data_IF_000227103443
#
_entry.id   IF_000227103443
#
_cell.length_a   1.000
_cell.length_b   1.000
_cell.length_c   1.000
_cell.angle_alpha   90.00
_cell.angle_beta   90.00
_cell.angle_gamma   90.00
#
_symmetry.space_group_name_H-M   'P 1'
#
loop_
_entity.id
_entity.type
_entity.pdbx_description
1 polymer ?
#
# COMPACT_ATOMS: atom_id res chain seq x y z
N UNK A 1 0.06 -23.71 -10.43
CA UNK A 1 -0.55 -22.71 -9.88
C UNK A 1 -0.27 -21.64 -10.49
N UNK A 2 -0.47 -20.76 -11.63
CA UNK A 2 0.16 -19.75 -12.08
C UNK A 2 0.22 -18.42 -10.94
N UNK A 3 1.40 -17.93 -11.15
CA UNK A 3 2.49 -17.00 -10.46
C UNK A 3 2.82 -16.90 -9.26
N UNK A 4 2.59 -18.64 -9.22
CA UNK A 4 2.52 -18.84 -7.06
C UNK A 4 3.56 -18.37 -6.28
N UNK A 5 4.67 -17.56 -6.76
CA UNK A 5 5.87 -16.94 -5.80
C UNK A 5 4.99 -15.41 -5.41
N UNK A 6 4.11 -15.02 -6.34
CA UNK A 6 3.33 -13.61 -6.15
C UNK A 6 2.28 -13.47 -5.55
N UNK A 7 1.48 -14.74 -5.74
CA UNK A 7 0.05 -15.18 -4.67
C UNK A 7 1.47 -15.46 -3.08
N UNK A 8 1.87 -16.57 -3.08
CA UNK A 8 2.59 -16.62 -1.42
C UNK A 8 2.53 -15.24 -1.01
N UNK A 9 3.59 -14.77 -1.90
CA UNK A 9 4.01 -12.92 -1.29
C UNK A 9 2.75 -11.90 -0.68
N UNK A 10 2.27 -11.41 -1.59
CA UNK A 10 0.55 -11.04 -1.30
C UNK A 10 0.05 -12.00 -0.68
N UNK A 11 0.23 -13.36 -0.32
CA UNK A 11 -1.20 -13.66 0.57
C UNK A 11 -0.71 -13.33 2.22
N UNK A 12 1.07 -13.78 2.01
CA UNK A 12 2.03 -12.96 3.18
C UNK A 12 1.25 -11.59 3.54
N UNK A 13 1.48 -10.99 2.84
CA UNK A 13 1.55 -9.32 2.87
C UNK A 13 -0.09 -8.97 3.80
N UNK A 14 -1.06 -10.11 3.13
CA UNK A 14 -2.27 -9.74 3.76
C UNK A 14 -2.47 -10.04 5.37
N UNK A 15 -1.89 -11.36 5.79
CA UNK A 15 -2.05 -12.19 6.82
C UNK A 15 -0.99 -10.99 7.89
N UNK A 16 0.22 -10.11 7.60
CA UNK A 16 0.93 -9.78 8.29
C UNK A 16 -0.05 -8.15 8.19
N UNK A 17 -1.04 -7.72 7.21
CA UNK A 17 -1.48 -6.58 7.83
C UNK A 17 -2.80 -6.62 8.57
N UNK A 18 -3.39 -7.94 8.58
CA UNK A 18 -4.20 -8.22 9.56
C UNK A 18 -3.37 -8.34 11.00
N UNK A 19 -2.31 -9.10 11.02
CA UNK A 19 -1.59 -9.22 12.66
C UNK A 19 -1.19 -7.58 13.12
N UNK A 20 -0.95 -7.13 12.16
CA UNK A 20 -0.42 -5.50 12.65
C UNK A 20 -1.65 -4.44 12.73
N UNK A 21 -2.88 -4.91 12.37
CA UNK A 21 -4.26 -3.90 12.39
C UNK A 21 -3.99 -2.79 11.43
N UNK A 22 -3.17 -2.99 10.21
CA UNK A 22 -3.60 -2.29 9.21
C UNK A 22 -4.16 -2.07 8.35
N UNK A 23 -5.46 -3.10 8.61
CA UNK A 23 -6.72 -3.08 8.07
C UNK A 23 -8.18 -2.87 8.82
N UNK A 24 -8.65 -2.42 7.23
CA UNK A 24 -10.51 -2.42 8.22
C UNK A 24 -11.55 -3.40 7.93
N UNK A 25 -11.77 -4.09 8.37
CA UNK A 25 -12.81 -5.38 8.28
C UNK A 25 -12.40 -5.99 6.96
N UNK A 26 -13.13 -5.56 5.82
CA UNK A 26 -12.92 -6.30 4.93
C UNK A 26 -13.06 -4.89 3.70
N UNK A 27 -13.10 -3.64 3.92
CA UNK A 27 -12.52 -2.76 3.00
C UNK A 27 -11.45 -2.42 2.35
N UNK A 28 -10.08 -3.09 2.48
CA UNK A 28 -9.09 -2.41 2.22
C UNK A 28 -8.76 -3.55 1.11
N UNK A 29 -7.43 -2.91 0.16
CA UNK A 29 -7.24 -3.98 -0.84
C UNK A 29 -5.68 -4.01 -1.63
N UNK A 30 -4.82 -5.09 -1.58
CA UNK A 30 -4.02 -5.34 -2.68
C UNK A 30 -3.98 -5.61 -3.61
N UNK A 31 -2.83 -5.44 -4.45
CA UNK A 31 -2.78 -5.76 -5.74
C UNK A 31 -1.24 -6.09 -6.20
N UNK A 32 -0.85 -7.09 -6.96
CA UNK A 32 0.71 -7.10 -7.74
C UNK A 32 0.16 -7.69 -9.09
N UNK A 33 0.80 -6.62 -10.02
CA UNK A 33 0.99 -7.21 -11.58
C UNK A 33 1.44 -8.34 -11.79
N UNK A 34 1.13 -9.31 -12.87
CA UNK A 34 1.50 -10.27 -13.51
C UNK A 34 2.05 -10.33 -14.63
N UNK A 35 1.70 -9.53 -15.47
CA UNK A 35 1.97 -8.82 -16.70
C UNK A 35 3.23 -7.53 -16.41
N UNK A 36 3.62 -7.80 -17.80
CA UNK A 36 4.87 -6.63 -17.85
C UNK A 36 4.35 -5.31 -17.85
N UNK A 37 3.02 -5.30 -18.50
CA UNK A 37 2.81 -3.67 -19.21
C UNK A 37 1.67 -3.39 -17.74
N UNK A 38 1.73 -4.13 -16.84
CA UNK A 38 0.81 -3.88 -15.00
C UNK A 38 -0.70 -4.27 -15.22
N UNK A 39 -1.23 -4.66 -16.77
CA UNK A 39 -2.88 -4.80 -17.09
C UNK A 39 -3.12 -6.15 -16.54
N UNK A 40 -2.48 -7.10 -16.28
CA UNK A 40 -2.83 -8.48 -15.59
C UNK A 40 -2.28 -8.79 -13.93
N UNK A 41 -3.32 -8.28 -13.05
CA UNK A 41 -2.79 -8.29 -11.72
C UNK A 41 -3.48 -8.98 -11.01
N UNK A 42 -3.14 -9.86 -9.46
CA UNK A 42 -3.37 -10.22 -8.49
C UNK A 42 -4.27 -9.57 -7.37
N UNK A 43 -5.28 -9.68 -6.99
CA UNK A 43 -6.37 -9.02 -5.54
C UNK A 43 -6.88 -9.87 -5.45
N UNK A 44 -6.89 -9.34 -3.75
CA UNK A 44 -8.23 -9.86 -2.92
C UNK A 44 -10.04 -9.60 -3.50
N UNK A 45 -10.28 -10.98 -3.37
CA UNK A 45 -11.54 -11.05 -3.20
C UNK A 45 -12.40 -10.18 -2.44
N UNK A 46 -13.51 -10.03 -3.13
CA UNK A 46 -14.47 -9.49 -2.19
C UNK A 46 -15.12 -10.18 -1.15
N UNK A 47 -14.99 -9.32 -0.20
CA UNK A 47 -15.28 -9.59 1.30
C UNK A 47 -14.64 -10.74 2.14
N UNK A 48 -13.07 -11.05 1.18
CA UNK A 48 -11.69 -11.59 1.78
C UNK A 48 -11.09 -10.54 3.63
N UNK A 49 -11.50 -11.28 4.35
CA UNK A 49 -10.96 -10.82 5.60
C UNK A 49 -9.33 -11.20 5.42
N UNK A 50 -8.48 -10.09 6.17
CA UNK A 50 -7.25 -10.24 5.41
C UNK A 50 -6.05 -11.44 6.30
N UNK A 51 -6.98 -11.91 7.32
CA UNK A 51 -6.38 -12.82 8.45
C UNK A 51 -6.75 -14.02 7.70
N UNK A 52 -7.40 -14.25 6.68
CA UNK A 52 -7.84 -15.29 5.93
C UNK A 52 -7.91 -15.75 4.34
N UNK A 53 -6.61 -14.71 4.25
CA UNK A 53 -5.92 -14.44 2.62
C UNK A 53 -5.22 -16.10 2.53
N UNK A 54 -5.58 -16.47 1.22
CA UNK A 54 -4.81 -17.43 0.52
C UNK A 54 -4.30 -17.45 -0.61
N UNK A 55 -3.02 -17.99 -1.18
CA UNK A 55 -2.66 -17.70 -2.54
C UNK A 55 -3.68 -17.95 -3.42
N UNK A 56 -4.40 -19.26 -3.52
CA UNK A 56 -5.27 -19.72 -4.32
C UNK A 56 -6.58 -18.93 -4.52
N UNK A 57 -6.73 -18.05 -3.63
CA UNK A 57 -8.02 -17.34 -2.97
C UNK A 57 -7.71 -15.87 -3.56
N UNK A 58 -6.83 -15.40 -4.40
CA UNK A 58 -6.56 -14.10 -4.78
C UNK A 58 -7.08 -14.31 -5.77
N UNK A 59 -7.79 -12.87 -6.55
CA UNK A 59 -8.51 -13.09 -7.98
C UNK A 59 -7.47 -13.02 -9.05
N UNK A 60 -7.01 -13.63 -10.24
CA UNK A 60 -6.19 -12.76 -10.97
C UNK A 60 -7.35 -11.75 -12.03
N UNK A 61 -7.00 -10.66 -12.28
CA UNK A 61 -7.74 -9.55 -13.13
C UNK A 61 -6.92 -9.79 -14.24
N UNK A 62 -7.32 -9.71 -15.61
CA UNK A 62 -6.55 -9.41 -17.13
C UNK A 62 -6.89 -8.42 -17.53
N UNK A 63 -6.48 -8.47 -18.70
CA UNK A 63 -6.31 -6.88 -19.31
C UNK A 63 -7.55 -7.44 -20.60
N UNK A 64 -8.56 -8.32 -21.02
CA UNK A 64 -9.63 -8.69 -21.24
C UNK A 64 -10.75 -9.00 -20.28
N UNK A 65 -10.99 -8.48 -18.94
CA UNK A 65 -12.14 -8.61 -17.69
C UNK A 65 -12.29 -6.98 -18.15
N UNK A 66 -13.82 -7.06 -17.88
CA UNK A 66 -14.24 -5.66 -17.69
C UNK A 66 -14.94 -5.94 -16.44
N UNK A 67 -15.87 -4.51 -16.16
CA UNK A 67 -16.58 -4.15 -14.83
C UNK A 67 -18.06 -5.11 -14.65
N UNK A 68 -18.65 -5.72 -15.99
CA UNK A 68 -19.44 -5.90 -15.56
C UNK A 68 -19.23 -7.83 -15.91
N UNK A 69 -18.12 -8.52 -16.21
CA UNK A 69 -17.52 -9.57 -15.98
C UNK A 69 -17.32 -10.54 -14.67
N UNK A 70 -17.66 -11.65 -14.76
CA UNK A 70 -17.73 -12.36 -13.27
C UNK A 70 -16.74 -12.43 -12.10
N UNK A 71 -15.22 -12.20 -13.02
CA UNK A 71 -13.91 -11.96 -12.18
C UNK A 71 -14.55 -10.23 -11.65
N UNK A 72 -14.98 -9.46 -12.14
CA UNK A 72 -15.18 -8.07 -11.69
C UNK A 72 -16.10 -7.99 -10.48
N UNK A 73 -17.43 -8.92 -10.52
CA UNK A 73 -18.06 -9.18 -9.49
C UNK A 73 -17.72 -10.08 -8.31
N UNK A 74 -16.65 -10.55 -8.50
CA UNK A 74 -15.77 -11.35 -7.48
C UNK A 74 -14.45 -9.76 -6.63
N UNK A 75 -14.51 -8.79 -7.44
CA UNK A 75 -13.50 -8.25 -6.97
C UNK A 75 -14.31 -6.51 -6.57
N UNK A 76 -13.96 -5.94 -5.03
CA UNK A 76 -14.69 -4.88 -5.24
C UNK A 76 -15.14 -3.88 -6.04
N UNK A 77 -16.00 -3.07 -6.71
CA UNK A 77 -16.23 -2.04 -7.50
C UNK A 77 -14.95 -1.18 -7.33
N UNK A 78 -14.49 -0.45 -6.01
CA UNK A 78 -14.07 0.80 -5.73
C UNK A 78 -12.17 0.07 -5.73
N UNK A 79 -11.84 -0.97 -5.39
CA UNK A 79 -10.59 -1.62 -5.80
C UNK A 79 -10.41 -1.96 -7.36
N UNK A 80 -11.07 -2.52 -7.90
CA UNK A 80 -11.06 -2.59 -8.97
C UNK A 80 -11.05 -1.03 -9.88
N UNK A 81 -11.53 -0.30 -9.57
CA UNK A 81 -11.28 0.86 -10.43
C UNK A 81 -9.98 1.27 -9.89
N UNK A 82 -9.65 1.53 -9.03
CA UNK A 82 -8.35 2.57 -8.05
C UNK A 82 -7.24 1.52 -8.67
N UNK A 83 -6.89 0.24 -8.67
CA UNK A 83 -5.55 -0.44 -9.03
C UNK A 83 -6.13 -0.81 -10.41
N UNK A 84 -6.88 -1.04 -11.13
CA UNK A 84 -6.60 -0.95 -12.91
C UNK A 84 -6.11 0.31 -13.49
N UNK A 85 -6.76 1.52 -12.93
CA UNK A 85 -6.20 2.54 -13.48
C UNK A 85 -4.67 3.07 -13.02
N UNK A 86 -4.18 2.54 -11.68
CA UNK A 86 -2.99 3.01 -11.20
C UNK A 86 -2.15 2.05 -11.94
N UNK A 87 -2.40 0.49 -11.95
CA UNK A 87 -1.41 -0.68 -12.93
C UNK A 87 -1.24 0.46 -14.25
N UNK A 88 -2.44 0.49 -14.90
CA UNK A 88 -2.05 1.11 -16.17
C UNK A 88 -1.30 2.03 -16.79
N UNK A 89 -1.27 3.14 -15.18
CA UNK A 89 -0.91 4.34 -15.87
C UNK A 89 0.33 5.31 -14.91
N UNK A 90 0.48 4.02 -14.08
CA UNK A 90 1.95 4.55 -13.04
C UNK A 90 2.98 3.22 -13.41
N UNK A 91 3.62 3.42 -14.62
CA UNK A 91 4.41 2.01 -14.58
C UNK A 91 5.22 1.22 -12.93
N UNK A 92 5.93 1.84 -12.32
CA UNK A 92 6.40 1.47 -11.11
C UNK A 92 5.11 0.85 -10.43
N UNK A 93 4.24 1.19 -10.21
CA UNK A 93 2.94 0.81 -9.65
C UNK A 93 3.15 -0.88 -9.70
N UNK A 94 3.63 -2.19 -9.91
CA UNK A 94 4.07 -3.02 -9.85
C UNK A 94 3.35 -3.92 -8.62
N UNK A 95 3.08 -3.40 -7.41
CA UNK A 95 2.68 -3.52 -6.64
C UNK A 95 1.92 -2.81 -5.47
N UNK A 96 0.28 -2.20 -5.18
CA UNK A 96 -0.09 -1.52 -4.40
C UNK A 96 -1.31 -2.08 -3.71
N UNK A 97 -0.66 -1.15 -2.26
CA UNK A 97 -1.08 -1.24 -1.18
C UNK A 97 -2.32 -0.11 -0.91
N UNK A 98 -3.65 -0.43 -0.21
CA UNK A 98 -4.35 0.60 0.03
C UNK A 98 -5.06 -0.21 1.10
N UNK A 99 -4.76 0.90 2.41
CA UNK A 99 -5.15 0.85 3.51
C UNK A 99 -5.71 1.86 4.81
N UNK A 100 -6.39 1.54 5.52
CA UNK A 100 -7.18 2.75 6.55
C UNK A 100 -6.34 2.16 8.01
N UNK A 101 -4.98 2.20 7.95
CA UNK A 101 -4.02 2.19 9.01
C UNK A 101 -4.59 3.24 9.88
N UNK A 102 -4.58 3.08 11.73
CA UNK A 102 -4.53 3.82 12.49
C UNK A 102 -4.05 5.26 12.47
N UNK A 103 -2.75 5.30 12.15
CA UNK A 103 -2.00 6.80 12.22
C UNK A 103 -2.32 7.07 10.92
N UNK A 104 -1.83 6.31 10.10
CA UNK A 104 -1.66 7.14 8.76
C UNK A 104 -3.21 8.02 8.07
N UNK A 105 -4.47 6.67 8.96
CA UNK A 105 -5.26 7.76 8.55
C UNK A 105 -6.12 8.61 9.57
N UNK A 106 -5.35 8.73 11.24
CA UNK A 106 -5.64 9.81 11.32
C UNK A 106 -4.63 11.37 11.12
N UNK A 107 -3.20 11.46 10.87
CA UNK A 107 -2.77 12.28 10.02
C UNK A 107 -3.50 12.39 8.97
N UNK A 108 -4.03 11.36 7.72
CA UNK A 108 -4.81 12.07 6.85
C UNK A 108 -6.69 12.53 7.18
N UNK A 109 -6.60 12.43 8.27
CA UNK A 109 -8.06 13.74 8.65
C UNK A 109 -7.42 14.69 9.25
N UNK A 110 -6.55 15.54 9.30
CA UNK A 110 -5.71 16.42 9.67
C UNK A 110 -5.99 17.74 8.28
N UNK A 111 -6.49 18.34 8.69
CA UNK A 111 -6.72 19.92 7.39
C UNK A 111 -5.21 19.80 7.39
N UNK A 112 -4.84 20.55 5.80
CA UNK A 112 -3.36 20.60 5.52
C UNK A 112 -2.71 19.77 5.85
N UNK A 113 -2.68 18.66 6.26
CA UNK A 113 -1.49 17.59 6.81
C UNK A 113 -0.73 17.82 5.96
N UNK A 114 0.96 17.28 6.34
CA UNK A 114 2.23 17.63 6.00
C UNK A 114 3.01 16.52 6.28
N UNK A 115 3.54 15.42 6.16
CA UNK A 115 4.39 14.19 6.80
C UNK A 115 5.19 14.93 7.44
N UNK A 116 5.94 15.07 8.50
CA UNK A 116 6.97 15.77 9.06
C UNK A 116 8.35 14.83 9.16
N UNK A 117 9.25 14.89 8.77
CA UNK A 117 10.79 14.25 9.09
C UNK A 117 11.15 14.75 10.35
N UNK A 118 10.46 13.69 11.12
CA UNK A 118 10.46 13.79 12.46
C UNK A 118 11.66 12.69 12.49
N UNK A 119 11.88 11.60 12.43
CA UNK A 119 12.74 10.55 12.68
C UNK A 119 13.38 9.84 11.39
N UNK A 120 14.34 8.83 11.67
CA UNK A 120 15.07 8.24 10.87
C UNK A 120 13.98 7.16 9.50
N UNK A 121 13.11 7.30 10.32
CA UNK A 121 11.98 6.06 9.39
C UNK A 121 10.73 7.08 8.33
N UNK A 122 10.33 8.60 9.04
CA UNK A 122 10.02 9.19 8.66
C UNK A 122 10.59 9.67 6.81
N UNK A 123 12.39 10.11 7.57
CA UNK A 123 12.97 10.08 6.26
C UNK A 123 13.02 9.54 5.16
N UNK A 124 12.77 7.96 5.02
CA UNK A 124 12.26 6.95 3.79
C UNK A 124 11.56 8.16 3.05
N UNK A 125 10.53 8.87 3.17
CA UNK A 125 9.47 8.80 2.71
C UNK A 125 9.65 10.97 1.83
N UNK A 126 10.61 10.97 2.54
CA UNK A 126 10.81 12.81 1.38
C UNK A 126 11.17 12.79 0.51
N UNK A 127 9.75 13.65 0.08
CA UNK A 127 10.05 14.28 -1.11
C UNK A 127 9.13 13.14 -2.15
N UNK A 128 8.51 11.92 -1.33
CA UNK A 128 8.14 10.74 -2.50
C UNK A 128 6.27 10.96 -1.97
N UNK A 129 6.26 11.82 -1.05
CA UNK A 129 4.38 11.82 -0.64
C UNK A 129 3.70 12.71 -1.71
N UNK A 130 2.51 12.09 -2.21
CA UNK A 130 1.39 13.10 -2.85
C UNK A 130 0.27 13.25 -1.93
N UNK A 131 -0.58 14.20 -2.05
CA UNK A 131 -1.44 14.33 -1.10
C UNK A 131 -2.90 14.82 -1.50
N UNK A 132 -4.11 13.79 -1.89
CA UNK A 132 -5.09 13.66 -1.89
C UNK A 132 -5.63 14.57 -0.97
N UNK A 133 -5.90 16.19 -1.35
CA UNK A 133 -6.96 17.17 -0.41
C UNK A 133 -8.39 17.04 -0.38
N UNK A 134 -8.60 16.02 -1.26
CA UNK A 134 -10.32 16.06 -1.78
C UNK A 134 -10.86 14.77 -1.80
N UNK A 135 -12.25 14.48 -0.53
CA UNK A 135 -12.26 13.19 -0.25
C UNK A 135 -13.63 13.55 -1.45
N UNK A 136 -13.72 13.00 -2.23
CA UNK A 136 -14.72 12.72 -3.21
C UNK A 136 -16.19 11.97 -3.33
N UNK A 137 -16.23 10.73 -2.61
CA UNK A 137 -16.75 10.05 -1.82
C UNK A 137 -15.90 8.35 -2.31
N UNK A 138 -16.83 7.79 -2.11
CA UNK A 138 -16.51 5.89 -2.96
C UNK A 138 -15.76 6.10 -4.37
N UNK A 139 -15.06 6.04 -4.46
CA UNK A 139 -14.10 5.40 -6.29
C UNK A 139 -15.11 4.37 -7.04
N UNK A 140 -16.02 5.26 -7.25
CA UNK A 140 -17.48 3.71 -8.04
C UNK A 140 -17.44 4.91 -9.61
N UNK A 141 -16.58 5.58 -10.01
CA UNK A 141 -16.34 5.97 -11.23
C UNK A 141 -14.69 6.20 -11.82
N UNK A 142 -14.79 5.78 -13.45
CA UNK A 142 -13.68 5.69 -13.74
C UNK A 142 -12.71 6.63 -14.09
N UNK A 143 -13.28 7.65 -13.64
CA UNK A 143 -12.73 9.77 -13.65
C UNK A 143 -11.94 9.42 -12.22
N UNK A 144 -12.77 8.78 -10.89
CA UNK A 144 -11.27 8.60 -10.27
C UNK A 144 -10.27 8.14 -9.95
N UNK A 145 -10.12 6.98 -10.54
CA UNK A 145 -9.55 6.19 -10.65
C UNK A 145 -8.15 7.12 -11.69
N UNK A 146 -8.29 7.77 -12.42
CA UNK A 146 -7.70 8.00 -13.20
C UNK A 146 -6.90 9.31 -12.97
N UNK A 147 -8.33 9.67 -11.89
CA UNK A 147 -7.20 11.03 -10.79
C UNK A 147 -6.03 10.94 -9.88
N UNK A 148 -6.78 10.02 -8.83
CA UNK A 148 -5.86 9.15 -8.12
C UNK A 148 -4.37 8.89 -9.24
N UNK A 149 -4.57 8.32 -10.37
CA UNK A 149 -3.42 7.61 -11.04
C UNK A 149 -2.47 8.85 -11.09
N UNK A 150 -3.17 9.78 -11.56
CA UNK A 150 -2.48 11.33 -12.12
C UNK A 150 -1.83 11.88 -10.60
N UNK A 151 -1.95 11.40 -9.52
CA UNK A 151 -1.19 12.14 -8.32
C UNK A 151 -0.17 11.39 -7.78
N UNK A 152 -0.03 10.40 -8.26
CA UNK A 152 1.37 9.34 -8.01
C UNK A 152 2.15 9.28 -9.21
N UNK A 153 2.49 10.88 -10.06
CA UNK A 153 3.33 11.16 -11.07
C UNK A 153 4.82 11.74 -10.10
N UNK A 154 5.87 11.30 -10.88
CA UNK A 154 7.11 12.44 -10.63
C UNK A 154 8.10 11.40 -9.37
N UNK A 155 7.58 10.64 -9.12
CA UNK A 155 8.31 9.49 -8.34
C UNK A 155 7.64 9.20 -6.65
N UNK A 156 6.26 9.90 -6.82
CA UNK A 156 5.21 10.09 -5.51
C UNK A 156 5.32 8.30 -5.43
N UNK A 157 5.70 7.80 -4.17
CA UNK A 157 5.22 6.66 -3.96
C UNK A 157 4.42 6.13 -3.01
N UNK A 158 3.81 7.40 -2.74
CA UNK A 158 2.98 7.40 -1.23
C UNK A 158 1.83 8.14 -1.26
N UNK A 159 0.77 7.78 -1.55
CA UNK A 159 -0.76 8.57 -1.35
C UNK A 159 -1.54 9.02 -0.26
N UNK A 160 -1.32 9.55 0.61
CA UNK A 160 -2.78 10.20 1.62
C UNK A 160 -3.65 11.08 0.78
N UNK A 161 -4.88 10.06 1.24
CA UNK A 161 -6.18 10.03 0.83
C UNK A 161 -6.66 10.95 2.33
N UNK A 162 -7.17 12.47 1.72
CA UNK A 162 -8.29 12.83 3.08
C UNK A 162 -9.19 12.49 3.04
N UNK A 163 -9.34 12.32 4.67
CA UNK A 163 -10.32 11.41 5.82
C UNK A 163 -10.62 10.16 5.22
N UNK A 164 -10.01 9.42 4.15
CA UNK A 164 -9.72 8.21 3.89
C UNK A 164 -8.97 7.19 4.21
N UNK A 165 -7.50 6.78 3.88
CA UNK A 165 -6.31 6.36 4.39
C UNK A 165 -5.15 6.70 3.64
N UNK A 166 -4.82 5.46 3.27
CA UNK A 166 -2.73 5.55 2.74
C UNK A 166 -3.15 5.04 1.51
N UNK A 167 -2.29 4.90 0.08
CA UNK A 167 -2.25 3.94 -1.17
C UNK A 167 -0.42 4.22 -0.65
N UNK A 168 0.38 3.16 -1.20
CA UNK A 168 1.36 2.93 -1.43
C UNK A 168 1.89 1.90 -2.56
N UNK A 169 2.78 2.54 -3.55
CA UNK A 169 3.09 1.73 -4.81
C UNK A 169 4.55 1.47 -5.09
N UNK A 170 5.13 0.45 -5.02
CA UNK A 170 6.25 0.18 -5.82
C UNK A 170 6.84 -1.11 -6.50
N UNK A 171 7.43 -1.37 -6.75
CA UNK A 171 8.10 -2.19 -7.87
C UNK A 171 7.41 -3.72 -7.61
N UNK A 172 8.29 -4.11 -6.10
CA UNK A 172 7.83 -5.58 -5.19
C UNK A 172 6.95 -5.75 -4.46
N UNK A 173 6.23 -6.76 -4.07
CA UNK A 173 5.57 -6.73 -2.89
C UNK A 173 6.29 -6.31 -1.49
N UNK A 174 7.60 -7.28 -1.55
CA UNK A 174 8.61 -6.84 -0.43
C UNK A 174 8.81 -5.36 -0.34
N UNK A 175 8.77 -4.51 -1.30
CA UNK A 175 9.19 -2.95 -1.42
C UNK A 175 7.77 -2.27 -0.71
N UNK A 176 7.02 -2.50 -1.23
CA UNK A 176 5.44 -2.27 -0.91
C UNK A 176 5.12 -2.48 0.19
N UNK A 177 5.18 -3.88 1.13
CA UNK A 177 4.99 -4.19 2.35
C UNK A 177 6.03 -3.13 3.12
N UNK A 178 7.03 -3.26 2.54
CA UNK A 178 8.14 -2.32 3.66
C UNK A 178 7.98 -1.38 4.16
N UNK A 179 7.87 -0.64 3.21
CA UNK A 179 7.33 1.06 2.81
C UNK A 179 6.09 1.29 3.88
N UNK A 180 4.71 0.66 3.24
CA UNK A 180 3.65 0.74 4.11
C UNK A 180 3.98 0.69 6.08
N UNK A 181 4.64 -0.86 6.28
CA UNK A 181 4.94 -1.04 7.44
C UNK A 181 5.87 0.07 8.59
N UNK A 182 6.61 1.06 7.61
CA UNK A 182 7.67 1.98 8.45
C UNK A 182 6.70 3.53 8.16
N UNK A 183 6.22 3.19 7.30
CA UNK A 183 5.00 4.74 6.78
C UNK A 183 4.00 4.81 8.47
N UNK A 184 3.41 3.35 8.69
CA UNK A 184 2.57 3.41 9.76
C UNK A 184 3.05 3.43 11.23
N UNK A 185 4.22 3.26 11.25
CA UNK A 185 5.35 3.65 12.45
C UNK A 185 5.88 4.47 12.51
N UNK A 186 6.07 5.40 11.34
CA UNK A 186 6.72 6.91 11.53
C UNK A 186 5.44 7.84 11.56
N UNK A 187 4.23 7.55 11.26
CA UNK A 187 3.18 7.93 11.56
C UNK A 187 2.31 7.82 13.11
N UNK A 188 2.38 6.45 13.50
CA UNK A 188 2.40 6.23 14.87
C UNK A 188 3.32 7.29 15.99
N UNK A 189 4.91 7.29 15.41
CA UNK A 189 5.76 8.32 16.11
C UNK A 189 5.18 9.86 16.28
N UNK A 190 4.91 10.27 14.81
CA UNK A 190 4.22 11.39 14.94
C UNK A 190 3.35 12.27 15.55
N UNK A 191 2.21 10.92 15.44
CA UNK A 191 0.92 11.58 16.82
C UNK A 191 1.15 11.36 17.82
N UNK A 192 2.07 10.60 18.21
CA UNK A 192 2.31 10.23 19.97
C UNK A 192 3.23 11.85 20.17
N UNK A 193 4.50 11.99 19.39
CA UNK A 193 4.96 13.03 19.38
C UNK A 193 4.09 14.77 19.43
N UNK A 194 2.95 15.31 18.13
CA UNK A 194 2.16 15.66 18.20
C UNK A 194 1.47 16.48 19.25
N UNK A 195 0.69 14.72 20.25
CA UNK A 195 -0.12 15.24 21.36
C UNK A 195 0.45 15.69 22.55
N UNK A 196 1.89 15.53 22.59
CA UNK A 196 2.68 16.58 23.59
C UNK A 196 2.18 17.48 23.65
N UNK A 197 2.15 18.15 22.56
CA UNK A 197 2.30 19.85 22.51
C UNK A 197 3.17 20.73 22.68
N UNK A 198 4.16 19.28 22.99
CA UNK A 198 5.98 20.35 23.09
C UNK A 198 6.00 20.68 21.63
N UNK A 199 7.34 21.40 21.44
CA UNK A 199 8.05 22.05 20.40
C UNK A 199 8.60 20.74 19.97
N UNK A 200 8.47 20.22 18.17
CA UNK A 200 9.09 19.18 17.92
C UNK A 200 10.79 19.26 17.00
N UNK A 201 11.30 18.56 17.64
CA UNK A 201 13.09 18.44 16.37
C UNK A 201 12.93 18.00 15.61
N UNK A 202 12.65 18.92 14.32
CA UNK A 202 12.75 18.04 12.79
C UNK A 202 13.95 17.91 12.14
N UNK A 203 14.14 16.82 11.42
CA UNK A 203 15.44 16.67 10.97
C UNK A 203 15.31 17.37 9.49
N UNK A 204 16.32 18.24 9.23
CA UNK A 204 16.67 19.40 8.60
C UNK A 204 16.26 18.52 6.60
N UNK A 205 16.28 19.26 5.85
CA UNK A 205 15.78 19.05 4.46
C UNK A 205 17.24 18.24 3.77
N UNK A 206 18.23 18.45 4.00
CA UNK A 206 19.28 17.87 3.41
C UNK A 206 19.84 16.68 4.30
N UNK A 207 20.06 16.72 5.17
CA UNK A 207 19.67 15.04 6.15
C UNK A 207 18.86 14.05 5.55
N UNK A 208 17.35 14.68 5.62
CA UNK A 208 16.30 14.09 5.16
C UNK A 208 16.48 13.37 3.66
N UNK A 209 16.86 14.20 2.48
CA UNK A 209 17.25 14.28 1.46
C UNK A 209 18.59 12.67 1.04
N UNK A 210 19.10 12.99 2.15
CA UNK A 210 20.42 12.00 2.31
C UNK A 210 19.83 10.66 2.65
N UNK A 211 19.16 10.98 3.73
CA UNK A 211 18.40 9.46 4.27
C UNK A 211 17.70 8.33 3.39
N UNK A 212 16.83 9.13 2.59
CA UNK A 212 16.13 8.88 1.81
C UNK A 212 16.64 8.27 0.55
N UNK A 213 17.46 8.82 0.53
CA UNK A 213 18.50 8.42 -0.77
C UNK A 213 19.25 6.86 -0.29
N UNK A 214 20.03 6.89 1.01
CA UNK A 214 20.21 5.54 1.37
C UNK A 214 19.64 4.37 1.74
N UNK A 215 18.59 5.04 2.41
CA UNK A 215 17.41 3.75 1.84
C UNK A 215 17.21 3.21 0.59
N UNK A 216 16.98 3.89 -0.23
CA UNK A 216 16.69 3.35 -1.91
C UNK A 216 17.61 2.88 -2.14
N UNK A 217 18.89 2.77 -1.85
CA UNK A 217 20.22 2.17 -2.18
C UNK A 217 20.54 1.18 -1.32
N UNK A 218 19.48 0.87 -0.64
CA UNK A 218 19.26 -0.79 0.27
C UNK A 218 18.42 -1.29 0.33
N UNK A 219 17.84 -1.67 -1.06
CA UNK A 219 16.61 -2.52 -1.84
C UNK A 219 16.58 -4.19 -1.04
N UNK A 220 17.84 -4.67 -0.89
CA UNK A 220 17.63 -5.49 0.18
C UNK A 220 17.19 -6.13 1.42
N UNK A 221 16.87 -4.96 2.37
CA UNK A 221 16.31 -4.64 3.46
C UNK A 221 14.67 -5.04 3.52
N UNK A 222 14.24 -4.60 2.15
CA UNK A 222 12.65 -5.32 2.00
C UNK A 222 12.89 -6.38 1.59
N UNK A 223 13.61 -6.91 1.08
CA UNK A 223 13.38 -8.96 0.56
C UNK A 223 13.66 -9.09 2.06
N UNK A 224 14.59 -9.13 2.67
CA UNK A 224 14.89 -9.78 3.91
C UNK A 224 13.84 -9.29 5.49
N UNK A 225 12.77 -8.39 4.87
CA UNK A 225 12.20 -7.82 5.87
C UNK A 225 10.47 -9.16 5.80
N UNK A 226 10.69 -9.03 4.46
CA UNK A 226 9.20 -10.53 3.59
C UNK A 226 9.74 -11.30 3.84
N UNK A 227 10.88 -11.76 3.70
CA UNK A 227 11.86 -13.10 4.21
C UNK A 227 11.50 -13.70 5.28
N UNK A 228 11.45 -12.81 6.50
CA UNK A 228 11.55 -13.23 7.83
C UNK A 228 9.99 -13.08 8.20
N UNK A 229 9.03 -12.53 7.61
CA UNK A 229 7.81 -12.07 7.71
C UNK A 229 7.21 -13.71 7.32
N UNK A 230 7.37 -14.10 6.42
CA UNK A 230 7.03 -15.30 5.68
C UNK A 230 7.54 -16.93 6.90
N UNK A 231 8.81 -16.38 6.73
CA UNK A 231 9.60 -17.41 7.42
C UNK A 231 8.62 -17.99 8.99
N UNK A 232 8.10 -16.51 9.68
CA UNK A 232 7.32 -16.77 10.92
C UNK A 232 6.09 -17.33 10.53
N UNK A 233 5.06 -17.04 9.58
CA UNK A 233 3.90 -17.58 8.85
C UNK A 233 4.44 -18.74 8.71
N UNK A 234 5.33 -18.99 8.03
CA UNK A 234 5.31 -20.51 7.64
C UNK A 234 5.45 -21.49 8.54
N UNK A 235 6.14 -21.29 9.78
CA UNK A 235 6.06 -22.49 11.27
C UNK A 235 5.11 -22.07 11.73
N UNK A 236 3.87 -20.97 11.90
CA UNK A 236 2.93 -20.63 12.46
C UNK A 236 1.42 -20.96 11.99
N UNK A 237 1.37 -20.34 10.34
CA UNK A 237 0.17 -20.19 9.64
C UNK A 237 0.44 -20.86 8.44
N UNK A 238 0.86 -22.18 8.33
CA UNK A 238 0.85 -22.40 6.82
C UNK A 238 0.09 -22.67 5.71
N UNK A 239 -0.75 -22.31 6.30
CA UNK A 239 -2.22 -22.44 5.70
C UNK A 239 -2.51 -21.32 3.96
N UNK A 240 -1.66 -20.58 4.61
CA UNK A 240 -1.65 -18.72 3.46
C UNK A 240 -1.28 -19.20 2.03
N UNK A 241 -0.13 -20.56 1.56
CA UNK A 241 0.39 -21.04 0.88
C UNK A 241 -0.51 -21.97 -0.34
N UNK A 242 -1.72 -22.09 0.35
CA UNK A 242 -2.67 -22.94 0.04
C UNK A 242 -3.36 -22.70 -1.54
#
# INVERSE_FOLDING_TARGET
MDHEQTRKELAAAFRWAARLEYHEGVANHFSAAVSDDGQDFLINTRGMHFSRAQASRLALVTSSDRASDPVAENVDATAWILHSYIHRNVPRARCILHTHMPYTTALASLKNFEFLMLDQNACRFYDRIAYDRHYAGMALDPSEGERVASLLTDGKDILFLANHGVLVVADTIAQAFDELYYLEKAAQLQVIALSTGRELQLVDNETAALACKQWREYPEAAELHLAALMDILDIELADYIK
#
